data_IF_398635673129
#
_entry.id   IF_398635673129
#
_cell.length_a   1.000
_cell.length_b   1.000
_cell.length_c   1.000
_cell.angle_alpha   90.00
_cell.angle_beta   90.00
_cell.angle_gamma   90.00
#
_symmetry.space_group_name_H-M   'P 1'
#
loop_
_entity.id
_entity.type
_entity.pdbx_description
1 polymer ?
#
# COMPACT_ATOMS: atom_id res chain seq x y z
N UNK A 1 13.65 -6.26 -14.95
CA UNK A 1 14.24 -6.41 -16.61
C UNK A 1 15.65 -6.59 -16.28
N UNK A 2 16.13 -5.23 -15.52
CA UNK A 2 17.88 -4.95 -15.02
C UNK A 2 18.12 -6.29 -14.46
N UNK A 3 17.59 -6.45 -13.56
CA UNK A 3 17.80 -7.33 -12.37
C UNK A 3 18.19 -8.76 -13.02
N UNK A 4 17.60 -9.43 -14.43
CA UNK A 4 17.99 -10.49 -14.81
C UNK A 4 19.42 -10.76 -15.75
N UNK A 5 19.25 -9.28 -16.39
CA UNK A 5 20.70 -8.96 -17.35
C UNK A 5 21.72 -8.64 -16.58
N UNK A 6 21.65 -8.04 -14.96
CA UNK A 6 22.81 -8.49 -14.24
C UNK A 6 23.39 -9.44 -13.42
N UNK A 7 22.34 -10.46 -13.37
CA UNK A 7 21.97 -11.68 -12.79
C UNK A 7 23.55 -12.54 -13.47
N UNK A 8 22.67 -12.63 -14.99
CA UNK A 8 23.55 -13.41 -16.04
C UNK A 8 24.76 -12.57 -16.17
N UNK A 9 25.13 -11.48 -16.26
CA UNK A 9 26.74 -10.87 -16.09
C UNK A 9 27.37 -11.51 -15.38
N UNK A 10 27.17 -10.87 -13.85
CA UNK A 10 27.81 -11.93 -13.19
C UNK A 10 28.06 -13.55 -12.48
N UNK A 11 27.05 -13.95 -13.08
CA UNK A 11 27.06 -15.53 -13.47
C UNK A 11 28.57 -15.77 -14.50
N UNK A 12 28.56 -15.14 -15.56
CA UNK A 12 29.29 -15.10 -16.53
C UNK A 12 31.02 -14.91 -16.31
N UNK A 13 31.05 -13.63 -15.40
CA UNK A 13 32.37 -13.26 -14.66
C UNK A 13 32.67 -14.22 -13.98
N UNK A 14 31.95 -14.94 -13.02
CA UNK A 14 32.44 -15.03 -11.63
C UNK A 14 31.98 -17.33 -11.72
N UNK A 15 31.66 -17.83 -12.76
CA UNK A 15 31.36 -18.94 -13.09
C UNK A 15 30.09 -19.48 -11.62
N UNK A 16 29.81 -18.85 -10.99
CA UNK A 16 29.02 -19.14 -9.38
C UNK A 16 27.80 -18.44 -9.63
N UNK A 17 26.65 -19.10 -9.41
CA UNK A 17 25.29 -18.08 -9.18
C UNK A 17 25.50 -17.00 -7.84
N UNK A 18 25.52 -15.81 -8.29
CA UNK A 18 25.72 -14.15 -7.47
C UNK A 18 24.37 -14.33 -6.11
N UNK A 19 24.45 -13.68 -5.48
CA UNK A 19 23.87 -14.16 -4.02
C UNK A 19 22.69 -13.33 -4.31
N UNK A 20 21.75 -13.03 -3.86
CA UNK A 20 20.63 -11.97 -3.68
C UNK A 20 20.89 -11.00 -2.84
N UNK A 21 21.79 -10.77 -1.90
CA UNK A 21 22.72 -9.48 -1.02
C UNK A 21 23.27 -8.72 -2.09
N UNK A 22 24.00 -9.31 -2.58
CA UNK A 22 25.10 -8.74 -3.64
C UNK A 22 24.58 -7.68 -4.83
N UNK A 23 23.26 -9.00 -5.80
CA UNK A 23 22.46 -8.62 -6.65
C UNK A 23 21.71 -7.13 -5.89
N UNK A 24 21.02 -7.42 -5.36
CA UNK A 24 19.99 -6.30 -4.20
C UNK A 24 21.54 -4.56 -4.23
N UNK A 25 22.11 -5.17 -3.50
CA UNK A 25 23.40 -4.08 -3.11
C UNK A 25 23.41 -3.27 -4.65
N UNK A 26 24.13 -3.91 -5.33
CA UNK A 26 24.46 -3.47 -6.69
C UNK A 26 23.17 -2.46 -7.34
N UNK A 27 21.71 -3.13 -7.08
CA UNK A 27 20.70 -2.52 -7.84
C UNK A 27 20.61 -1.52 -7.10
N UNK A 28 21.20 -1.20 -5.66
CA UNK A 28 20.77 -0.08 -5.35
C UNK A 28 22.02 0.86 -5.13
N UNK A 29 23.12 0.53 -5.86
CA UNK A 29 24.25 1.15 -6.32
C UNK A 29 24.65 0.80 -7.37
N UNK A 30 24.49 1.08 -8.87
CA UNK A 30 24.64 0.64 -10.07
C UNK A 30 26.15 1.01 -10.25
N UNK A 31 26.56 2.29 -9.55
CA UNK A 31 28.21 2.93 -9.83
C UNK A 31 29.34 1.66 -9.31
N UNK A 32 28.57 0.48 -8.98
CA UNK A 32 29.40 -0.04 -8.10
C UNK A 32 29.65 -1.79 -9.17
N UNK A 33 28.79 -1.59 -9.93
CA UNK A 33 29.27 -2.25 -11.25
C UNK A 33 30.80 -2.14 -12.08
N UNK A 34 31.21 -3.32 -11.92
CA UNK A 34 32.54 -3.06 -12.70
C UNK A 34 32.69 -2.42 -14.32
N UNK A 35 31.76 -2.80 -14.94
CA UNK A 35 31.48 -2.58 -16.46
C UNK A 35 30.76 -1.08 -16.40
N UNK A 36 31.63 -0.12 -16.62
CA UNK A 36 30.30 0.81 -17.01
C UNK A 36 29.68 1.27 -17.66
N UNK A 37 29.34 0.49 -19.20
CA UNK A 37 28.26 0.72 -19.95
C UNK A 37 27.24 -0.14 -19.32
N UNK A 38 27.70 -1.63 -18.64
CA UNK A 38 26.35 -2.05 -17.96
C UNK A 38 25.99 -1.42 -16.43
N UNK A 39 26.98 -0.68 -15.88
CA UNK A 39 26.15 0.27 -14.41
C UNK A 39 25.43 1.53 -15.48
N UNK A 40 25.51 2.14 -15.94
CA UNK A 40 24.99 3.07 -17.06
C UNK A 40 23.88 2.70 -17.42
N UNK A 41 23.69 1.76 -18.47
CA UNK A 41 22.23 0.65 -18.74
C UNK A 41 21.21 0.37 -17.14
N UNK A 42 22.08 -0.28 -16.09
CA UNK A 42 21.40 -0.60 -15.07
C UNK A 42 20.51 0.45 -14.71
N UNK A 43 21.19 1.49 -14.56
CA UNK A 43 20.53 2.80 -13.94
C UNK A 43 19.77 3.56 -14.64
N UNK A 44 19.90 3.07 -16.04
CA UNK A 44 18.24 3.75 -16.90
C UNK A 44 17.88 2.94 -17.20
N UNK A 45 17.86 1.55 -16.19
CA UNK A 45 16.36 1.16 -16.27
C UNK A 45 15.61 1.44 -14.53
N UNK A 46 16.41 1.36 -13.76
CA UNK A 46 15.92 1.73 -12.43
C UNK A 46 15.62 3.41 -12.99
N UNK A 47 15.68 3.68 -13.31
CA UNK A 47 15.33 5.83 -13.07
C UNK A 47 13.87 5.88 -14.03
N UNK A 48 13.84 5.13 -15.37
CA UNK A 48 13.12 5.41 -16.23
C UNK A 48 11.78 3.65 -16.10
N UNK A 49 12.05 3.36 -14.66
CA UNK A 49 10.98 2.15 -14.58
C UNK A 49 9.55 2.86 -14.31
N UNK A 50 8.83 3.25 -15.67
CA UNK A 50 7.56 3.49 -15.25
C UNK A 50 6.25 3.13 -13.93
N UNK A 51 6.91 1.48 -13.87
CA UNK A 51 6.42 0.96 -12.33
C UNK A 51 6.50 0.51 -11.24
N UNK A 52 7.63 0.40 -11.06
CA UNK A 52 8.60 0.47 -10.14
C UNK A 52 9.64 0.66 -9.70
N UNK A 53 10.28 1.96 -10.32
CA UNK A 53 11.10 3.11 -9.89
C UNK A 53 11.02 3.74 -8.91
N UNK A 54 12.07 4.35 -8.51
CA UNK A 54 12.03 5.39 -7.53
C UNK A 54 10.97 6.80 -7.53
N UNK A 55 11.03 6.90 -9.00
CA UNK A 55 10.38 8.56 -9.12
C UNK A 55 8.78 7.66 -9.14
N UNK A 56 8.06 6.32 -9.88
CA UNK A 56 6.71 6.22 -9.67
C UNK A 56 6.54 6.10 -8.25
N UNK A 57 7.44 4.93 -6.97
CA UNK A 57 7.07 5.06 -5.73
C UNK A 57 6.81 6.70 -5.14
N UNK A 58 7.53 7.54 -5.48
CA UNK A 58 7.87 8.67 -5.17
C UNK A 58 6.45 9.37 -5.13
N UNK A 59 5.81 9.48 -6.42
CA UNK A 59 4.39 10.04 -6.95
C UNK A 59 3.55 9.00 -6.14
N UNK A 60 2.98 7.45 -6.19
CA UNK A 60 2.05 6.96 -5.19
C UNK A 60 1.69 6.95 -4.20
N UNK A 61 3.48 7.49 -3.16
CA UNK A 61 3.48 7.66 -1.62
C UNK A 61 2.83 9.45 -1.96
N UNK A 62 3.52 10.18 -2.48
CA UNK A 62 2.28 11.27 -2.57
C UNK A 62 1.29 11.79 -3.03
N UNK A 63 0.36 10.76 -3.91
CA UNK A 63 -1.27 10.58 -4.15
C UNK A 63 -1.92 9.62 -2.71
N UNK A 64 -1.07 8.69 -2.04
CA UNK A 64 -1.71 8.36 -1.37
C UNK A 64 -1.85 9.08 -0.17
N UNK A 65 -0.84 9.69 0.45
CA UNK A 65 -0.88 10.78 1.58
C UNK A 65 -1.48 12.11 1.38
N UNK A 66 -1.75 12.59 -0.27
CA UNK A 66 -3.13 13.50 -0.32
C UNK A 66 -4.54 12.85 -0.16
N UNK A 67 -4.70 11.59 -0.55
CA UNK A 67 -6.17 10.76 0.00
C UNK A 67 -5.98 10.53 1.12
N UNK A 68 -5.23 10.25 1.97
CA UNK A 68 -5.82 10.29 3.84
C UNK A 68 -5.74 11.17 3.92
N UNK A 69 -5.22 12.70 3.66
CA UNK A 69 -5.41 13.96 4.20
C UNK A 69 -6.88 14.41 3.42
N UNK A 70 -7.20 14.55 2.16
CA UNK A 70 -8.45 13.93 1.96
C UNK A 70 -9.85 13.50 2.96
N UNK A 71 -9.08 12.01 3.01
CA UNK A 71 -10.05 11.10 3.88
C UNK A 71 -10.58 11.84 4.72
N UNK A 72 -9.22 12.32 5.89
CA UNK A 72 -9.03 13.03 7.27
C UNK A 72 -10.31 14.48 7.10
N UNK A 73 -10.04 15.34 5.97
CA UNK A 73 -11.19 16.46 5.88
C UNK A 73 -12.25 15.88 6.19
N UNK A 74 -12.78 14.80 5.08
CA UNK A 74 -13.80 14.06 5.13
C UNK A 74 -14.87 13.85 6.62
N UNK A 75 -13.84 13.21 7.37
CA UNK A 75 -14.35 12.96 8.46
C UNK A 75 -14.14 13.83 9.65
N UNK A 76 -13.69 15.20 9.46
CA UNK A 76 -13.85 16.19 10.32
C UNK A 76 -14.95 17.06 9.54
N UNK A 77 -15.55 16.86 8.33
CA UNK A 77 -16.48 17.92 7.81
C UNK A 77 -18.09 17.00 8.31
N UNK A 78 -17.82 15.76 8.69
CA UNK A 78 -19.20 14.68 9.56
C UNK A 78 -19.12 14.97 10.22
N UNK A 79 -18.11 15.70 11.45
CA UNK A 79 -17.52 15.56 13.04
C UNK A 79 -17.66 14.22 13.23
N UNK A 80 -16.93 13.71 12.72
CA UNK A 80 -16.65 11.82 13.28
C UNK A 80 -15.12 12.11 13.70
N UNK A 81 -15.05 11.70 15.03
CA UNK A 81 -14.23 11.13 15.73
C UNK A 81 -13.44 10.11 15.71
N UNK A 82 -12.08 10.38 15.23
CA UNK A 82 -11.04 9.27 15.05
C UNK A 82 -9.59 9.41 15.45
N UNK A 83 -8.74 8.69 15.50
CA UNK A 83 -7.45 8.30 15.74
C UNK A 83 -6.60 8.26 14.55
N UNK A 84 -5.83 8.86 14.49
CA UNK A 84 -4.74 8.76 12.81
C UNK A 84 -3.67 7.87 13.35
N UNK A 85 -2.80 7.11 12.23
CA UNK A 85 -2.02 6.53 12.56
C UNK A 85 -0.63 6.54 12.97
N UNK A 86 -0.35 7.90 12.81
CA UNK A 86 0.94 8.63 14.05
C UNK A 86 0.19 8.70 15.42
N UNK A 87 -0.64 8.81 16.18
CA UNK A 87 -1.00 8.58 17.50
C UNK A 87 -1.32 6.86 17.93
N UNK A 88 -1.70 6.39 16.90
CA UNK A 88 -1.58 4.98 16.86
C UNK A 88 0.11 4.21 16.93
N UNK A 89 0.82 4.56 16.42
CA UNK A 89 2.25 4.44 16.21
C UNK A 89 2.99 5.12 17.26
N UNK A 90 2.76 6.04 18.05
CA UNK A 90 2.76 6.77 19.57
C UNK A 90 2.49 5.87 20.07
N UNK A 91 0.92 4.96 20.29
CA UNK A 91 0.52 4.08 21.22
C UNK A 91 1.34 2.60 21.64
N UNK A 92 1.97 2.22 20.53
CA UNK A 92 2.64 1.14 20.15
C UNK A 92 2.19 0.33 19.67
N UNK A 93 1.61 0.83 18.94
CA UNK A 93 0.77 -0.25 17.58
C UNK A 93 2.29 -0.82 16.44
N UNK A 94 1.94 -1.93 16.10
CA UNK A 94 2.88 -2.29 14.70
C UNK A 94 1.93 -2.42 13.64
N UNK A 95 0.84 -2.81 13.46
CA UNK A 95 0.03 -2.48 12.52
C UNK A 95 -1.01 -1.36 12.57
N UNK A 96 -1.53 -0.37 12.07
CA UNK A 96 -2.17 0.48 12.16
C UNK A 96 -3.05 0.79 10.59
N UNK A 97 -4.66 1.02 10.77
CA UNK A 97 -5.02 1.23 9.80
C UNK A 97 -5.13 2.74 9.94
N UNK A 98 -4.98 3.78 8.50
CA UNK A 98 -4.63 4.94 8.75
C UNK A 98 -5.61 5.42 9.61
N UNK A 99 -6.80 5.46 9.53
CA UNK A 99 -8.13 5.62 10.47
C UNK A 99 -8.63 4.86 11.83
N UNK A 100 -8.84 4.79 12.79
CA UNK A 100 -9.37 4.25 13.69
C UNK A 100 -10.56 5.27 14.34
N UNK A 101 -12.06 4.84 14.43
CA UNK A 101 -13.03 5.69 14.63
C UNK A 101 -13.56 5.77 16.06
N UNK A 102 -13.41 6.47 16.77
CA UNK A 102 -13.55 6.43 18.29
C UNK A 102 -14.74 6.09 18.25
N UNK A 103 -15.57 6.60 18.24
CA UNK A 103 -17.21 6.45 17.96
C UNK A 103 -17.45 5.44 16.44
N UNK A 104 -17.62 4.11 16.22
CA UNK A 104 -18.14 3.75 15.03
C UNK A 104 -19.29 4.30 14.60
N UNK A 105 -19.26 3.95 12.64
CA UNK A 105 -20.26 4.13 12.24
C UNK A 105 -20.73 3.16 11.23
N UNK A 106 -22.01 3.38 10.72
CA UNK A 106 -22.80 2.44 10.66
C UNK A 106 -22.90 2.87 8.79
N UNK A 107 -22.57 1.75 7.99
CA UNK A 107 -22.65 2.25 6.49
C UNK A 107 -23.20 0.94 5.74
N UNK A 108 -23.99 1.20 5.09
CA UNK A 108 -25.25 -0.07 4.09
C UNK A 108 -25.33 -1.07 5.56
N UNK A 109 -26.03 -0.72 6.31
CA UNK A 109 -26.14 -1.51 7.31
C UNK A 109 -24.78 -2.18 8.13
N UNK A 110 -23.63 -2.27 7.94
CA UNK A 110 -22.40 -2.88 8.62
C UNK A 110 -21.58 -1.69 9.57
N UNK A 111 -20.87 -2.22 10.72
CA UNK A 111 -20.70 -1.32 11.78
C UNK A 111 -19.24 -1.34 11.35
N UNK A 112 -18.81 0.31 11.43
CA UNK A 112 -17.31 0.33 10.60
C UNK A 112 -16.55 1.14 12.04
N UNK A 113 -15.47 0.22 12.36
CA UNK A 113 -14.31 0.87 13.33
C UNK A 113 -13.03 1.52 12.91
N UNK A 114 -12.82 1.28 11.80
CA UNK A 114 -11.53 1.92 11.31
C UNK A 114 -11.49 2.05 9.58
N UNK A 115 -11.13 3.03 8.62
CA UNK A 115 -10.68 3.57 7.61
C UNK A 115 -9.65 2.96 7.25
N UNK A 116 -9.07 2.21 6.00
CA UNK A 116 -7.94 2.31 5.01
C UNK A 116 -8.25 3.16 3.82
N UNK A 117 -7.52 4.03 3.56
CA UNK A 117 -7.30 4.94 2.03
C UNK A 117 -6.13 3.92 1.06
N UNK A 118 -6.87 3.27 0.28
CA UNK A 118 -6.07 2.84 -0.97
C UNK A 118 -5.96 4.39 -2.13
N UNK A 119 -5.41 4.75 -2.23
CA UNK A 119 -4.97 5.62 -3.67
C UNK A 119 -4.42 4.99 -5.33
N UNK A 120 -5.23 3.74 -5.30
CA UNK A 120 -4.93 2.70 -6.26
C UNK A 120 -6.12 2.02 -6.69
N UNK A 121 -5.83 1.04 -8.35
CA UNK A 121 -7.06 0.57 -8.14
C UNK A 121 -6.81 -0.80 -7.31
N UNK A 122 -7.87 -1.48 -6.81
CA UNK A 122 -8.21 -2.84 -6.16
C UNK A 122 -8.12 -4.01 -6.99
N UNK A 123 -6.61 -4.48 -7.73
CA UNK A 123 -6.72 -5.58 -8.14
C UNK A 123 -6.64 -6.82 -7.43
N UNK A 124 -6.93 -8.02 -7.85
CA UNK A 124 -6.61 -9.59 -7.11
C UNK A 124 -5.83 -9.56 -6.59
N UNK A 125 -4.19 -9.35 -7.12
CA UNK A 125 -3.00 -9.89 -6.86
C UNK A 125 -2.80 -8.97 -5.60
N UNK A 126 -2.77 -7.67 -5.27
CA UNK A 126 -2.79 -6.65 -4.43
C UNK A 126 -3.70 -6.25 -2.98
N UNK A 127 -5.00 -6.92 -3.03
CA UNK A 127 -5.71 -6.86 -2.95
C UNK A 127 -5.67 -7.99 -1.74
N UNK A 128 -5.41 -9.43 -2.21
CA UNK A 128 -5.55 -10.50 -1.67
C UNK A 128 -3.73 -10.35 -0.69
N UNK A 129 -3.20 -9.68 -0.91
CA UNK A 129 -1.73 -9.42 -0.27
C UNK A 129 -1.76 -8.16 1.24
N UNK A 130 -2.91 -7.64 0.26
CA UNK A 130 -3.42 -6.23 1.80
C UNK A 130 -4.21 -7.16 2.77
N UNK A 131 -5.35 -7.97 2.56
CA UNK A 131 -6.08 -8.89 3.15
C UNK A 131 -4.97 -9.44 4.27
N UNK A 132 -3.63 -10.01 3.90
CA UNK A 132 -3.17 -10.95 4.38
C UNK A 132 -1.86 -10.63 5.97
N UNK A 133 -1.23 -9.44 4.90
CA UNK A 133 -0.52 -8.18 5.27
C UNK A 133 -0.98 -7.11 6.75
N UNK A 134 -2.33 -6.94 6.10
CA UNK A 134 -2.96 -5.59 6.99
C UNK A 134 -4.25 -6.08 7.11
N UNK A 135 -5.40 -6.30 6.13
CA UNK A 135 -6.93 -6.31 6.65
C UNK A 135 -6.94 -7.09 7.73
N UNK A 136 -6.97 -8.31 8.05
CA UNK A 136 -7.26 -9.27 8.57
C UNK A 136 -6.42 -9.01 9.90
N UNK A 137 -5.35 -8.21 10.50
CA UNK A 137 -4.95 -7.79 11.36
C UNK A 137 -5.86 -6.73 12.04
N UNK A 138 -6.06 -5.50 11.36
CA UNK A 138 -7.01 -4.78 11.55
C UNK A 138 -8.33 -5.05 12.19
N UNK A 139 -9.03 -6.42 11.56
CA UNK A 139 -10.23 -6.73 11.79
C UNK A 139 -10.21 -7.48 13.03
N UNK A 140 -8.89 -8.21 13.44
CA UNK A 140 -8.95 -9.06 14.19
C UNK A 140 -8.47 -8.39 15.95
N UNK A 141 -8.18 -7.02 15.58
CA UNK A 141 -7.46 -6.01 16.67
C UNK A 141 -8.80 -5.08 17.29
N UNK A 142 -9.61 -4.30 15.68
CA UNK A 142 -10.58 -3.26 16.07
C UNK A 142 -11.90 -3.84 15.58
N UNK A 143 -11.93 -4.85 14.55
CA UNK A 143 -13.26 -5.42 14.15
C UNK A 143 -13.40 -4.95 12.97
N UNK A 144 -14.50 -4.79 12.68
CA UNK A 144 -14.85 -4.45 11.30
C UNK A 144 -14.44 -3.07 10.75
N UNK A 145 -14.38 -3.22 9.27
CA UNK A 145 -13.77 -1.98 8.98
C UNK A 145 -13.35 -1.56 7.21
N UNK A 146 -13.89 -0.37 7.01
CA UNK A 146 -13.70 -0.04 5.22
C UNK A 146 -12.30 0.29 4.96
N UNK A 147 -12.45 -0.19 3.68
CA UNK A 147 -11.50 -0.17 2.67
C UNK A 147 -11.70 1.19 1.31
N UNK A 148 -11.12 1.79 1.01
CA UNK A 148 -11.66 2.90 -0.01
C UNK A 148 -10.45 2.91 -1.07
N UNK A 149 -11.01 2.31 -1.97
CA UNK A 149 -9.93 1.94 -3.71
C UNK A 149 -10.71 3.36 -4.38
N UNK A 150 -9.46 4.45 -4.39
CA UNK A 150 -10.34 5.58 -4.85
C UNK A 150 -10.09 5.82 -6.08
N UNK A 151 -9.63 5.03 -7.22
CA UNK A 151 -9.66 4.41 -8.55
C UNK A 151 -10.62 3.25 -8.52
N UNK A 152 -11.00 2.63 -7.84
CA UNK A 152 -12.38 1.60 -7.98
C UNK A 152 -11.67 0.12 -7.73
N UNK A 153 -12.32 -0.65 -7.65
CA UNK A 153 -11.97 -1.94 -7.56
C UNK A 153 -12.51 -3.05 -8.55
N UNK A 154 -12.16 -4.19 -8.48
CA UNK A 154 -12.95 -5.46 -9.04
C UNK A 154 -13.84 -5.87 -8.02
N UNK A 155 -15.67 -5.73 -8.85
CA UNK A 155 -16.22 -6.19 -7.82
C UNK A 155 -16.93 -7.12 -7.08
N UNK A 156 -16.03 -8.19 -8.06
CA UNK A 156 -16.07 -9.88 -7.27
C UNK A 156 -14.96 -9.68 -5.76
N UNK A 157 -14.20 -8.68 -5.69
CA UNK A 157 -12.97 -8.62 -4.33
C UNK A 157 -13.96 -7.91 -3.33
N UNK A 158 -15.10 -7.65 -3.22
CA UNK A 158 -16.34 -7.23 -1.98
C UNK A 158 -16.56 -8.42 -1.55
N UNK A 159 -15.97 -9.76 -1.68
CA UNK A 159 -16.70 -11.02 -1.27
C UNK A 159 -16.57 -11.14 0.26
N UNK A 160 -15.67 -10.17 0.98
CA UNK A 160 -15.17 -10.20 2.44
C UNK A 160 -16.10 -9.42 3.36
N UNK A 161 -17.25 -8.28 2.66
CA UNK A 161 -18.21 -7.62 3.10
C UNK A 161 -19.04 -8.44 4.21
N UNK A 162 -19.79 -9.50 4.53
CA UNK A 162 -20.61 -10.22 5.43
C UNK A 162 -19.05 -10.59 6.60
N UNK A 163 -17.94 -10.73 6.18
CA UNK A 163 -16.64 -11.30 7.70
C UNK A 163 -16.56 -9.74 7.98
N UNK A 164 -16.99 -8.57 7.42
CA UNK A 164 -16.71 -7.08 8.05
C UNK A 164 -14.93 -6.53 7.21
N UNK A 165 -15.03 -6.80 5.87
CA UNK A 165 -14.25 -6.07 5.51
C UNK A 165 -15.19 -5.57 4.08
N UNK A 166 -14.96 -4.61 4.48
CA UNK A 166 -16.42 -3.26 3.06
C UNK A 166 -15.06 -2.42 2.60
N UNK A 167 -15.73 -2.88 0.99
CA UNK A 167 -15.29 -2.20 -0.08
C UNK A 167 -15.74 -1.54 -0.31
N UNK A 168 -15.16 0.50 -0.66
CA UNK A 168 -16.36 1.16 -1.22
C UNK A 168 -15.06 2.11 -2.42
N UNK A 169 -15.32 2.54 -3.51
CA UNK A 169 -14.24 3.17 -4.40
C UNK A 169 -14.76 4.91 -4.11
N UNK A 170 -15.17 5.13 -2.73
CA UNK A 170 -15.65 6.57 -2.58
C UNK A 170 -15.86 6.97 -1.07
N UNK A 171 -15.58 7.63 -0.51
CA UNK A 171 -15.88 8.04 1.03
C UNK A 171 -17.85 7.82 1.22
N UNK A 172 -18.09 7.05 2.12
CA UNK A 172 -20.19 7.36 2.03
C UNK A 172 -20.92 7.76 2.37
N UNK A 173 -21.91 8.27 1.50
CA UNK A 173 -22.40 9.64 1.87
C UNK A 173 -23.93 9.18 3.15
N UNK A 174 -23.86 8.03 3.31
CA UNK A 174 -25.20 7.52 3.72
C UNK A 174 -24.35 6.99 5.58
N UNK A 175 -23.94 7.85 6.05
CA UNK A 175 -23.28 7.44 7.20
C UNK A 175 -24.59 8.02 8.60
N UNK A 176 -24.50 6.97 9.07
CA UNK A 176 -25.21 7.09 10.41
C UNK A 176 -24.46 6.61 11.53
N UNK A 177 -23.68 7.80 12.81
CA UNK A 177 -23.56 7.68 13.90
C UNK A 177 -24.65 6.89 14.31
N UNK A 178 -23.40 6.04 15.82
CA UNK A 178 -24.54 5.22 16.69
C UNK A 178 -24.47 5.36 18.11
#
# INVERSE_FOLDING_TARGET
MARIVLERFLQEQDGSVPSKTLINSLLRHPSQIPDGVLANQVYQCIVNDYCYGPLVDCIKHAIGYEHEVLLQEMLLERNISFLAEDQLRAKGYDKTPDFILEVPIAVEGHIIHWIESKASFGDECSHQAYLNDQFWSYWNRFGPGLVIYWYGFIEELDCHRNRGILLKDCFPTDIAVL
#
